data_IF_695023578949
#
_entry.id   IF_695023578949
#
_cell.length_a   1.000
_cell.length_b   1.000
_cell.length_c   1.000
_cell.angle_alpha   90.00
_cell.angle_beta   90.00
_cell.angle_gamma   90.00
#
_symmetry.space_group_name_H-M   'P 1'
#
loop_
_entity.id
_entity.type
_entity.pdbx_description
1 polymer ?
#
# COMPACT_ATOMS: atom_id res chain seq x y z
N UNK A 1 11.61 -10.29 -6.67
CA UNK A 1 10.33 -10.59 -6.81
C UNK A 1 10.07 -11.50 -5.30
N UNK A 2 10.71 -12.52 -5.23
CA UNK A 2 10.09 -13.70 -3.99
C UNK A 2 10.06 -12.68 -2.36
N UNK A 3 11.07 -11.89 -2.13
CA UNK A 3 10.79 -10.74 -1.13
C UNK A 3 9.89 -10.00 -1.29
N UNK A 4 9.56 -9.44 -2.39
CA UNK A 4 7.93 -8.22 -1.99
C UNK A 4 6.70 -9.22 -2.12
N UNK A 5 7.20 -10.23 -2.44
CA UNK A 5 5.60 -11.10 -2.29
C UNK A 5 5.39 -11.62 -0.91
N UNK A 6 6.71 -12.00 -0.03
CA UNK A 6 6.57 -12.78 0.88
C UNK A 6 6.25 -11.50 2.25
N UNK A 7 6.50 -10.33 2.02
CA UNK A 7 6.17 -9.26 2.63
C UNK A 7 4.70 -8.48 2.61
N UNK A 8 4.31 -8.52 1.63
CA UNK A 8 3.26 -8.47 1.38
C UNK A 8 1.96 -9.48 1.74
N UNK A 9 2.18 -10.61 1.78
CA UNK A 9 1.43 -11.75 2.53
C UNK A 9 1.90 -11.60 3.83
N UNK A 10 3.03 -11.16 4.57
CA UNK A 10 2.99 -11.03 5.74
C UNK A 10 2.26 -9.69 6.33
N UNK A 11 1.94 -8.59 5.40
CA UNK A 11 1.00 -7.64 5.89
C UNK A 11 -0.63 -8.09 5.46
N UNK A 12 -0.88 -8.66 4.72
CA UNK A 12 -2.04 -9.62 4.63
C UNK A 12 -2.26 -10.33 6.10
N UNK A 13 -1.65 -11.00 6.62
CA UNK A 13 -1.96 -11.68 7.98
C UNK A 13 -1.73 -11.13 8.81
N UNK A 14 -0.92 -10.35 8.91
CA UNK A 14 -0.94 -9.17 9.87
C UNK A 14 -2.26 -8.09 9.81
N UNK A 15 -3.10 -7.83 8.97
CA UNK A 15 -4.45 -7.37 9.11
C UNK A 15 -5.69 -8.74 9.50
N UNK A 16 -5.12 -9.20 9.01
CA UNK A 16 -6.11 -10.61 9.61
C UNK A 16 -6.20 -10.94 10.60
N UNK A 17 -4.99 -11.26 11.37
CA UNK A 17 -4.80 -11.31 12.90
C UNK A 17 -5.17 -10.05 14.09
N UNK A 18 -4.98 -9.21 13.09
CA UNK A 18 -5.21 -7.75 14.16
C UNK A 18 -6.78 -7.01 13.77
N UNK A 19 -7.20 -8.13 14.28
CA UNK A 19 -8.78 -7.22 14.43
C UNK A 19 -9.34 -7.05 15.37
N UNK A 20 -8.96 -5.29 15.90
CA UNK A 20 -9.03 -4.17 16.53
C UNK A 20 -10.65 -3.40 15.68
N UNK A 21 -11.03 -3.27 16.78
CA UNK A 21 -12.83 -2.66 15.81
C UNK A 21 -12.21 -1.20 15.19
N UNK A 22 -11.25 -0.96 14.52
CA UNK A 22 -11.44 0.05 13.48
C UNK A 22 -11.50 -0.29 11.96
N UNK A 23 -12.88 -0.14 12.04
CA UNK A 23 -13.23 -0.78 10.53
C UNK A 23 -13.08 0.36 9.37
N UNK A 24 -13.25 1.52 9.44
CA UNK A 24 -12.32 2.61 9.14
C UNK A 24 -11.29 2.20 8.44
N UNK A 25 -10.11 1.73 9.25
CA UNK A 25 -8.27 1.69 8.84
C UNK A 25 -8.31 0.28 8.38
N UNK A 26 -9.40 -0.44 8.80
CA UNK A 26 -9.35 -1.70 7.90
C UNK A 26 -9.75 -2.00 6.62
N UNK A 27 -10.74 -0.83 6.13
CA UNK A 27 -11.28 -0.55 4.79
C UNK A 27 -9.64 0.29 4.09
N UNK A 28 -8.91 0.95 4.31
CA UNK A 28 -7.80 1.85 3.91
C UNK A 28 -6.99 0.78 3.48
N UNK A 29 -6.65 -0.26 4.31
CA UNK A 29 -5.83 -1.23 4.40
C UNK A 29 -5.78 -2.03 3.30
N UNK A 30 -7.43 -2.43 3.08
CA UNK A 30 -7.82 -3.45 1.83
C UNK A 30 -7.63 -2.60 0.89
N UNK A 31 -7.65 -1.45 1.13
CA UNK A 31 -7.39 -0.40 -0.51
C UNK A 31 -6.33 -0.96 -0.92
N UNK A 32 -5.08 -0.75 0.17
CA UNK A 32 -3.96 -0.24 -0.27
C UNK A 32 -3.32 -1.96 -0.77
N UNK A 33 -4.11 -3.22 0.02
CA UNK A 33 -3.82 -4.54 -0.73
C UNK A 33 -4.50 -4.33 -2.38
N UNK A 34 -5.86 -3.85 -2.55
CA UNK A 34 -6.17 -4.35 -3.68
C UNK A 34 -5.46 -3.39 -5.11
N UNK A 35 -4.59 -2.34 -4.69
CA UNK A 35 -3.99 -1.49 -5.77
C UNK A 35 -2.88 -2.00 -5.58
N UNK A 36 -2.16 -2.12 -4.82
CA UNK A 36 -0.54 -3.18 -4.79
C UNK A 36 -0.49 -4.34 -5.59
N UNK A 37 -1.44 -5.14 -5.55
CA UNK A 37 -1.87 -6.32 -6.89
C UNK A 37 -1.75 -6.26 -8.64
N UNK A 38 -2.08 -4.99 -8.22
CA UNK A 38 -1.35 -4.30 -9.96
C UNK A 38 0.20 -4.31 -10.20
N UNK A 39 1.11 -3.99 -9.28
CA UNK A 39 2.37 -3.79 -8.96
C UNK A 39 2.87 -5.28 -8.92
N UNK A 40 2.13 -6.34 -8.14
CA UNK A 40 2.18 -7.65 -8.49
C UNK A 40 1.85 -8.36 -9.27
N UNK A 41 0.96 -7.67 -10.44
CA UNK A 41 0.36 -8.18 -11.49
C UNK A 41 1.57 -7.99 -12.41
N UNK A 42 1.99 -6.48 -12.43
CA UNK A 42 3.36 -6.62 -13.85
C UNK A 42 4.46 -7.16 -13.34
N UNK A 43 5.26 -7.34 -12.34
CA UNK A 43 5.85 -8.08 -11.80
C UNK A 43 5.60 -9.83 -12.03
N UNK A 44 4.80 -10.36 -12.21
CA UNK A 44 4.39 -11.48 -12.66
C UNK A 44 4.22 -11.52 -14.62
N UNK A 45 3.67 -10.76 -15.07
CA UNK A 45 4.14 -10.90 -16.35
C UNK A 45 5.15 -10.08 -17.15
N UNK A 46 4.91 -9.17 -16.58
CA UNK A 46 6.44 -8.60 -17.40
C UNK A 46 7.80 -8.41 -16.69
N UNK A 47 8.10 -9.11 -15.61
CA UNK A 47 8.81 -9.08 -13.88
C UNK A 47 10.03 -8.36 -13.61
N UNK A 48 9.12 -6.73 -13.77
CA UNK A 48 9.36 -5.67 -13.13
C UNK A 48 8.24 -4.97 -13.22
N UNK A 49 8.42 -3.78 -11.94
CA UNK A 49 6.87 -2.74 -12.08
C UNK A 49 6.95 -1.87 -13.67
N UNK A 50 5.73 -1.49 -13.83
CA UNK A 50 5.96 -0.27 -14.61
C UNK A 50 6.14 0.84 -14.53
N UNK A 51 6.80 2.09 -13.83
CA UNK A 51 6.83 3.20 -14.08
C UNK A 51 6.19 4.35 -14.76
N UNK A 52 5.27 5.11 -14.81
CA UNK A 52 4.95 5.71 -15.96
C UNK A 52 4.89 7.38 -15.78
N UNK A 53 4.58 7.58 -14.36
CA UNK A 53 4.10 9.17 -13.89
C UNK A 53 5.79 9.84 -13.77
N UNK A 54 6.05 10.63 -14.03
CA UNK A 54 7.47 11.54 -14.17
C UNK A 54 7.48 12.44 -13.85
N UNK A 55 7.19 13.61 -12.04
CA UNK A 55 7.72 14.60 -11.40
C UNK A 55 9.54 15.09 -11.77
N UNK A 56 9.15 16.17 -12.37
CA UNK A 56 10.41 17.25 -12.48
C UNK A 56 11.54 16.21 -13.33
N UNK A 57 11.14 15.22 -14.40
CA UNK A 57 12.19 14.53 -14.11
C UNK A 57 13.48 13.70 -13.02
N UNK A 58 13.04 13.91 -11.82
CA UNK A 58 13.33 13.43 -10.24
C UNK A 58 13.03 12.47 -9.98
N UNK A 59 11.39 12.30 -9.99
CA UNK A 59 10.66 10.86 -9.51
C UNK A 59 10.00 10.16 -10.83
N UNK A 60 10.47 8.63 -10.43
CA UNK A 60 9.60 8.24 -11.88
C UNK A 60 8.43 7.21 -10.88
N UNK A 61 7.46 6.76 -11.05
CA UNK A 61 6.75 6.05 -10.03
C UNK A 61 5.18 6.25 -11.02
N UNK A 62 4.43 4.62 -10.20
CA UNK A 62 3.16 4.47 -11.22
C UNK A 62 2.15 4.96 -10.33
N UNK A 63 0.68 5.19 -10.69
CA UNK A 63 -0.24 5.25 -9.57
C UNK A 63 -0.52 4.41 -8.12
N UNK A 64 -0.11 3.42 -8.14
CA UNK A 64 -0.54 2.78 -7.00
C UNK A 64 0.77 2.91 -6.24
N UNK A 65 1.94 2.93 -6.10
CA UNK A 65 2.49 4.03 -5.24
C UNK A 65 2.28 5.42 -4.99
N UNK A 66 1.82 6.35 -5.59
CA UNK A 66 1.28 7.23 -5.78
C UNK A 66 -0.02 7.41 -4.25
N UNK A 67 -0.77 6.29 -4.61
CA UNK A 67 -1.80 6.03 -3.44
C UNK A 67 -1.64 5.23 -2.85
N UNK A 68 -0.52 4.39 -2.40
CA UNK A 68 0.11 3.80 -1.05
C UNK A 68 0.69 4.98 -0.27
N UNK A 69 1.33 5.95 -0.76
CA UNK A 69 1.30 7.30 -0.19
C UNK A 69 0.23 8.13 0.76
N UNK A 70 -0.43 7.95 -0.01
CA UNK A 70 -1.58 9.15 -0.19
C UNK A 70 -2.46 8.38 1.27
N UNK A 71 -2.57 7.14 0.90
CA UNK A 71 -3.55 6.28 2.24
C UNK A 71 -2.93 5.62 3.11
N UNK A 72 -1.07 5.95 3.25
CA UNK A 72 -0.53 5.85 3.98
C UNK A 72 -0.47 6.71 4.99
N UNK A 73 -0.54 8.36 4.32
CA UNK A 73 -0.48 9.21 5.04
C UNK A 73 -1.44 9.55 5.78
N UNK A 74 -3.06 9.09 5.31
CA UNK A 74 -3.84 9.13 6.02
C UNK A 74 -4.49 8.62 7.19
N UNK A 75 -3.41 7.51 6.95
CA UNK A 75 -3.90 6.29 8.70
C UNK A 75 -2.71 7.02 9.76
N UNK A 76 -1.68 7.47 9.34
CA UNK A 76 -0.80 8.25 10.07
C UNK A 76 -1.21 9.48 10.74
N UNK A 77 -2.06 10.33 9.67
CA UNK A 77 -2.75 11.35 10.56
C UNK A 77 -3.62 11.33 11.89
N UNK A 78 -4.05 10.31 11.32
CA UNK A 78 -5.57 9.59 11.93
C UNK A 78 -5.33 8.91 12.84
N UNK A 79 -3.93 8.41 13.06
CA UNK A 79 -3.44 7.64 14.61
C UNK A 79 -2.59 8.53 14.96
N UNK A 80 -2.12 9.71 14.55
CA UNK A 80 -1.95 11.07 15.81
C UNK A 80 -3.10 11.80 16.37
N UNK A 81 -3.82 11.82 15.51
CA UNK A 81 -4.87 12.57 15.96
C UNK A 81 -6.01 11.98 16.97
N UNK A 82 -6.00 10.83 17.01
CA UNK A 82 -6.53 9.35 17.94
C UNK A 82 -5.52 9.76 19.17
N UNK A 83 -4.57 9.67 19.34
CA UNK A 83 -3.39 9.79 20.37
C UNK A 83 -3.53 10.98 21.19
N UNK A 84 -3.97 12.05 20.71
CA UNK A 84 -4.12 13.52 20.91
C UNK A 84 -5.31 13.74 22.30
N UNK A 85 -6.45 12.73 21.88
CA UNK A 85 -7.80 12.58 22.62
C UNK A 85 -7.49 11.51 23.57
#
# INVERSE_FOLDING_TARGET
>A
MLLSVSFFILLILFLIFNKKDNYKINNILLIIILISISNLYDRLYYGYVIDYLNIFNLIIFNLSDLFIIILTCIIIFKILIKNDK
#
